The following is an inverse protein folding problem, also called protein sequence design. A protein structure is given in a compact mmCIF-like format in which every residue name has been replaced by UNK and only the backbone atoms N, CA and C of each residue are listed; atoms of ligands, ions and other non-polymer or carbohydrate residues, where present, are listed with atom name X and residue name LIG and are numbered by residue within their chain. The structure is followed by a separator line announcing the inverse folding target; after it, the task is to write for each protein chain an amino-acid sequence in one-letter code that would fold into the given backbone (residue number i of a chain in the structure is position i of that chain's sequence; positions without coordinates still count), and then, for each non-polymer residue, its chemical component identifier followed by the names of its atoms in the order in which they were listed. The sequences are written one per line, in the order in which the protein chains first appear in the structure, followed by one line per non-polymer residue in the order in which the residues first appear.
data_IF_728170876271
#
_entry.id   IF_728170876271
#
_cell.length_a   1.000
_cell.length_b   1.000
_cell.length_c   1.000
_cell.angle_alpha   90.00
_cell.angle_beta   90.00
_cell.angle_gamma   90.00
#
_symmetry.space_group_name_H-M   'P 1'
#
loop_
_entity.id
_entity.type
_entity.pdbx_description
1 polymer ?
#
# COMPACT_ATOMS: atom_id res chain seq x y z
N UNK A 1 6.71 24.95 -8.40
CA UNK A 1 7.25 24.37 -7.14
C UNK A 1 8.04 22.91 -7.62
N UNK A 2 9.05 23.18 -6.04
CA UNK A 2 9.46 22.31 -5.61
C UNK A 2 8.81 20.40 -5.69
N UNK A 3 9.75 19.33 -6.35
CA UNK A 3 9.24 18.08 -6.25
C UNK A 3 8.61 17.69 -4.42
N UNK A 4 7.74 17.00 -4.18
CA UNK A 4 7.82 16.54 -2.67
C UNK A 4 8.34 14.86 -3.27
N UNK A 5 9.10 14.28 -1.69
CA UNK A 5 9.33 13.36 -1.51
C UNK A 5 8.48 12.80 -0.63
N UNK A 6 7.43 11.77 -1.26
CA UNK A 6 6.80 10.79 -0.79
C UNK A 6 7.22 9.95 0.30
N UNK A 7 6.32 9.16 1.21
CA UNK A 7 6.61 7.83 1.77
C UNK A 7 6.05 6.53 1.76
N UNK A 8 7.18 5.83 0.89
CA UNK A 8 6.91 4.20 0.96
C UNK A 8 6.64 3.76 2.35
N UNK A 9 5.02 3.84 2.41
CA UNK A 9 4.37 2.83 3.58
C UNK A 9 3.81 1.72 3.25
N UNK A 10 3.36 1.18 2.51
CA UNK A 10 2.48 0.02 2.04
C UNK A 10 3.01 -0.79 0.94
N UNK A 11 2.63 -2.12 1.05
CA UNK A 11 2.83 -2.90 0.02
C UNK A 11 1.63 -3.81 0.14
N UNK A 12 0.98 -4.48 -0.87
CA UNK A 12 0.64 -5.36 -1.06
C UNK A 12 0.81 -6.85 -1.41
N UNK A 13 0.55 -7.63 -0.80
CA UNK A 13 0.69 -9.18 -1.34
C UNK A 13 -0.37 -9.95 -1.69
N UNK A 14 -0.33 -10.68 -2.69
CA UNK A 14 -1.42 -11.40 -2.96
C UNK A 14 -0.94 -13.20 -2.30
N UNK A 15 -1.37 -13.89 -1.74
CA UNK A 15 -1.00 -15.28 -0.68
C UNK A 15 -2.02 -16.06 -1.60
N UNK A 16 -1.56 -17.66 -1.16
CA UNK A 16 -2.38 -18.73 -1.54
C UNK A 16 -3.01 -18.99 -0.32
N UNK A 17 -2.50 -18.38 1.18
CA UNK A 17 -3.39 -19.28 2.08
C UNK A 17 -3.10 -17.97 3.12
N UNK A 18 -3.60 -16.96 3.43
CA UNK A 18 -3.28 -15.29 4.86
C UNK A 18 -3.30 -16.47 5.79
N UNK A 19 -4.27 -17.53 6.51
CA UNK A 19 -3.28 -17.81 7.48
C UNK A 19 -1.82 -18.15 7.98
N UNK A 20 -1.49 -18.99 7.04
CA UNK A 20 -0.10 -19.21 7.00
C UNK A 20 0.78 -18.08 6.53
N UNK A 21 0.68 -17.32 5.36
CA UNK A 21 0.99 -16.24 5.39
C UNK A 21 1.28 -15.14 6.68
N UNK A 22 0.13 -15.09 7.44
CA UNK A 22 0.31 -14.36 8.84
C UNK A 22 0.90 -14.95 9.39
N UNK A 23 0.65 -16.26 10.08
CA UNK A 23 1.95 -16.79 11.29
C UNK A 23 3.57 -16.67 10.63
N UNK A 24 3.61 -16.89 9.25
CA UNK A 24 5.08 -17.14 8.96
C UNK A 24 5.59 -15.20 9.15
N UNK A 25 4.77 -14.49 8.60
CA UNK A 25 5.08 -13.30 9.19
C UNK A 25 5.49 -13.00 10.73
N UNK A 26 4.96 -13.15 11.48
CA UNK A 26 4.96 -13.49 12.91
C UNK A 26 5.94 -13.68 13.17
N UNK A 27 6.08 -15.30 12.96
CA UNK A 27 7.00 -16.05 13.79
C UNK A 27 8.47 -16.03 12.88
N UNK A 28 8.29 -15.45 12.21
CA UNK A 28 9.89 -15.53 10.93
C UNK A 28 10.27 -13.87 11.11
N UNK A 29 9.51 -12.70 10.83
CA UNK A 29 9.81 -11.49 11.44
C UNK A 29 9.19 -10.59 12.52
N UNK A 30 8.74 -11.14 13.51
CA UNK A 30 8.34 -10.73 14.58
C UNK A 30 7.07 -9.35 14.52
N UNK A 31 6.62 -9.73 12.70
CA UNK A 31 5.39 -8.82 12.54
C UNK A 31 4.33 -8.70 13.35
N UNK A 32 3.15 -8.00 13.92
CA UNK A 32 2.24 -8.40 14.29
C UNK A 32 1.02 -7.56 13.67
N UNK A 33 -0.26 -8.35 14.02
CA UNK A 33 -1.37 -7.78 12.75
C UNK A 33 -1.83 -6.51 13.60
N UNK A 34 -2.18 -5.79 12.63
CA UNK A 34 -2.58 -4.46 12.34
C UNK A 34 -4.25 -3.88 12.61
N UNK A 35 -4.92 -5.18 11.47
CA UNK A 35 -6.09 -5.10 11.29
C UNK A 35 -6.54 -5.85 10.11
N UNK A 36 -7.85 -6.30 10.23
CA UNK A 36 -8.37 -7.04 9.15
C UNK A 36 -8.45 -6.13 7.85
N UNK A 37 -8.16 -6.61 6.54
CA UNK A 37 -8.26 -6.12 5.31
C UNK A 37 -9.60 -7.00 4.47
N UNK A 38 -10.46 -6.53 3.39
CA UNK A 38 -10.97 -7.09 2.92
C UNK A 38 -9.88 -8.54 2.08
N UNK A 39 -10.68 -9.05 2.09
CA UNK A 39 -9.86 -10.77 1.87
C UNK A 39 -8.36 -11.24 2.37
N UNK A 40 -8.20 -10.39 3.56
CA UNK A 40 -7.15 -10.60 4.58
C UNK A 40 -6.78 -9.93 5.75
N UNK A 41 -5.84 -9.70 5.88
CA UNK A 41 -5.59 -8.98 7.05
C UNK A 41 -4.39 -7.66 6.51
N UNK A 42 -3.69 -6.94 7.15
CA UNK A 42 -3.08 -5.89 7.51
C UNK A 42 -1.97 -6.38 8.45
N UNK A 43 -0.68 -6.49 8.55
CA UNK A 43 0.42 -6.42 9.11
C UNK A 43 1.24 -5.57 9.40
N UNK A 44 1.97 -5.26 10.27
CA UNK A 44 3.26 -4.32 10.43
C UNK A 44 4.66 -4.46 11.00
N UNK A 45 5.65 -4.49 10.74
CA UNK A 45 6.65 -4.17 11.28
C UNK A 45 7.29 -3.07 12.34
N UNK A 46 6.05 -1.59 12.04
CA UNK A 46 5.99 -0.75 13.27
C UNK A 46 6.80 0.28 12.70
N UNK A 47 6.53 0.10 11.38
CA UNK A 47 6.97 1.46 10.18
C UNK A 47 5.74 1.23 9.01
N UNK A 48 5.53 -0.15 8.52
CA UNK A 48 5.27 -0.15 7.44
C UNK A 48 3.82 -1.11 7.22
N UNK A 49 2.79 -0.78 6.97
CA UNK A 49 2.01 -1.97 6.10
C UNK A 49 2.24 -2.57 5.04
N UNK A 50 1.80 -3.83 5.62
CA UNK A 50 2.10 -4.99 4.44
C UNK A 50 0.71 -5.55 4.55
N UNK A 51 -0.06 -5.57 3.63
CA UNK A 51 -1.41 -6.07 3.25
C UNK A 51 -0.85 -7.84 2.88
N UNK A 52 -1.63 -8.90 3.27
CA UNK A 52 -1.54 -10.30 3.08
C UNK A 52 -3.00 -10.37 2.32
N UNK A 53 -2.97 -10.76 1.36
CA UNK A 53 -4.60 -10.74 0.61
C UNK A 53 -4.43 -12.15 -0.26
N UNK A 54 -6.16 -12.77 0.16
CA UNK A 54 -6.23 -13.75 -1.16
C UNK A 54 -7.31 -13.67 -2.03
N UNK A 55 -6.33 -13.11 -3.09
CA UNK A 55 -6.82 -12.25 -4.25
C UNK A 55 -6.16 -13.13 -5.54
N UNK A 56 -5.56 -13.98 -5.36
CA UNK A 56 -4.51 -15.13 -6.20
C UNK A 56 -4.94 -14.16 -8.17
N UNK A 57 -4.31 -13.52 -8.41
CA UNK A 57 -4.14 -13.08 -10.01
C UNK A 57 -5.30 -12.06 -10.05
N UNK A 58 -5.84 -11.89 -8.76
CA UNK A 58 -7.22 -10.65 -9.48
C UNK A 58 -6.78 -9.49 -9.69
N UNK A 59 -5.58 -8.74 -8.97
CA UNK A 59 -5.13 -7.63 -9.12
C UNK A 59 -5.32 -6.56 -10.63
N UNK A 60 -6.00 -6.01 -10.63
CA UNK A 60 -5.52 -5.12 -11.77
C UNK A 60 -3.84 -4.77 -12.68
N UNK A 61 -3.72 -5.20 -13.64
CA UNK A 61 -2.21 -5.36 -14.04
C UNK A 61 -1.27 -6.06 -14.27
N UNK A 62 -1.86 -7.47 -13.26
CA UNK A 62 -1.13 -8.82 -13.49
C UNK A 62 -2.21 -9.74 -14.08
N UNK A 63 -1.27 -9.88 -15.13
CA UNK A 63 -1.23 -10.66 -16.29
C UNK A 63 -1.80 -11.74 -15.77
N UNK A 64 -1.79 -13.05 -15.19
CA UNK A 64 -1.93 -14.35 -15.10
C UNK A 64 -2.60 -14.74 -13.68
N UNK A 65 -3.51 -15.52 -13.92
CA UNK A 65 -4.12 -16.20 -12.55
C UNK A 65 -3.68 -18.11 -12.62
N UNK A 66 -3.12 -18.29 -11.36
CA UNK A 66 -3.08 -17.38 -9.71
C UNK A 66 -2.23 -17.13 -10.36
N UNK A 67 -2.16 -15.55 -9.53
CA UNK A 67 -0.86 -14.61 -9.09
C UNK A 67 -0.65 -14.12 -7.85
N UNK A 68 0.60 -14.98 -7.01
CA UNK A 68 1.29 -14.75 -5.83
C UNK A 68 2.50 -13.69 -5.89
N UNK A 69 2.70 -12.90 -4.51
CA UNK A 69 3.57 -11.80 -4.80
C UNK A 69 3.06 -10.47 -4.40
N UNK A 70 3.94 -9.36 -4.93
CA UNK A 70 3.68 -8.21 -4.55
C UNK A 70 2.84 -7.48 -6.08
N UNK A 71 1.85 -7.18 -5.62
CA UNK A 71 0.22 -6.51 -6.06
C UNK A 71 1.00 -5.14 -6.44
N UNK A 72 1.10 -4.42 -5.39
CA UNK A 72 1.13 -3.03 -5.74
C UNK A 72 1.91 -2.64 -4.26
N UNK A 73 2.14 -1.26 -4.28
CA UNK A 73 2.86 -0.44 -3.28
C UNK A 73 2.15 1.01 -3.23
N UNK A 74 2.55 1.55 -1.86
CA UNK A 74 1.68 2.82 -1.45
C UNK A 74 2.22 3.83 -0.92
N UNK A 75 2.42 4.89 -0.98
CA UNK A 75 2.51 6.23 -0.33
C UNK A 75 2.12 7.20 0.21
N UNK A 76 2.87 7.22 1.23
CA UNK A 76 1.94 8.79 2.17
C UNK A 76 2.26 9.81 1.73
N UNK A 77 1.47 10.89 1.57
CA UNK A 77 1.40 11.63 1.23
C UNK A 77 0.93 13.18 1.87
N UNK A 78 1.57 14.31 2.02
CA UNK A 78 0.82 15.09 2.53
C UNK A 78 -0.48 15.28 2.47
N UNK A 79 -0.66 16.20 0.82
CA UNK A 79 -1.49 16.57 0.31
C UNK A 79 -2.22 15.71 -0.74
N UNK A 80 -3.07 15.27 -0.79
CA UNK A 80 -3.27 14.33 -1.87
C UNK A 80 -3.84 15.15 -3.33
N UNK A 81 -4.16 16.62 -3.45
CA UNK A 81 -4.65 16.83 -4.54
C UNK A 81 -3.02 17.72 -5.47
N UNK A 82 -1.99 17.67 -4.22
CA UNK A 82 -0.59 18.34 -4.69
C UNK A 82 0.25 17.27 -5.45
N UNK A 83 0.02 15.68 -4.36
CA UNK A 83 0.27 14.05 -4.98
C UNK A 83 -0.49 14.11 -6.31
N UNK A 84 -1.26 14.20 -6.42
CA UNK A 84 -1.85 13.42 -7.80
C UNK A 84 -1.65 14.10 -8.99
N UNK A 85 -1.21 15.48 -8.34
CA UNK A 85 -0.49 16.45 -10.03
C UNK A 85 0.74 16.06 -9.73
N UNK A 86 1.10 15.89 -9.16
CA UNK A 86 2.83 15.25 -9.51
C UNK A 86 3.08 14.41 -9.71
N UNK A 87 2.18 13.52 -9.56
CA UNK A 87 2.34 12.05 -10.31
C UNK A 87 2.00 11.82 -11.91
N UNK A 88 0.75 12.53 -11.86
CA UNK A 88 0.15 12.85 -13.19
C UNK A 88 1.35 13.02 -14.15
N UNK A 89 1.97 14.66 -13.97
CA UNK A 89 3.11 15.26 -14.12
C UNK A 89 4.10 14.26 -14.78
N UNK A 90 4.22 13.48 -13.96
CA UNK A 90 5.55 12.29 -13.92
C UNK A 90 5.27 11.34 -15.07
N UNK A 91 3.62 11.44 -15.89
CA UNK A 91 3.18 9.83 -16.60
C UNK A 91 2.63 9.10 -15.52
N UNK A 92 1.92 9.34 -14.50
CA UNK A 92 1.19 8.07 -13.82
C UNK A 92 -0.13 8.60 -14.82
N UNK A 93 -1.11 7.47 -14.67
CA UNK A 93 -3.03 7.50 -14.92
C UNK A 93 -3.09 7.10 -14.10
N UNK A 94 -4.57 8.06 -13.89
CA UNK A 94 -5.91 7.31 -12.94
C UNK A 94 -5.85 6.35 -13.04
N UNK A 95 -6.48 4.77 -12.18
CA UNK A 95 -7.02 3.79 -12.42
C UNK A 95 -8.17 3.25 -11.13
N UNK A 96 -8.21 4.11 -10.25
CA UNK A 96 -9.23 3.70 -9.36
C UNK A 96 -8.87 3.90 -7.66
N UNK A 97 -9.36 3.48 -7.27
CA UNK A 97 -8.96 3.49 -5.74
C UNK A 97 -10.64 4.23 -5.34
N UNK A 98 -10.75 4.46 -4.07
CA UNK A 98 -11.51 5.10 -2.92
C UNK A 98 -11.72 6.63 -2.25
N UNK A 99 -11.72 7.42 -2.73
CA UNK A 99 -11.61 8.91 -1.79
C UNK A 99 -12.01 8.86 -0.76
N UNK A 100 -11.63 9.99 0.07
CA UNK A 100 -11.94 9.98 1.55
C UNK A 100 -13.85 9.87 1.85
N UNK A 101 -14.10 8.86 2.26
CA UNK A 101 -15.70 9.57 2.61
C UNK A 101 -16.18 9.99 3.42
N UNK A 102 -15.30 10.21 4.80
CA UNK A 102 -15.86 10.96 5.95
C UNK A 102 -14.03 11.32 6.70
N UNK A 103 -14.34 12.58 7.53
CA UNK A 103 -12.72 13.01 8.00
C UNK A 103 -12.41 11.47 8.66
N UNK A 104 -11.11 11.27 8.51
CA UNK A 104 -10.47 9.98 10.06
C UNK A 104 -10.70 8.72 8.84
N UNK A 105 -11.36 8.79 7.72
CA UNK A 105 -11.53 7.28 7.31
C UNK A 105 -10.18 6.88 6.73
N UNK A 106 -9.90 5.97 6.46
CA UNK A 106 -8.91 5.20 5.68
C UNK A 106 -9.27 5.28 4.55
N UNK A 107 -8.42 5.90 3.29
CA UNK A 107 -8.29 5.64 1.73
C UNK A 107 -7.36 5.54 1.39
N UNK A 108 -7.18 5.37 -0.26
CA UNK A 108 -6.23 5.26 -0.50
C UNK A 108 -6.90 5.14 -2.55
N UNK A 109 -5.69 5.86 -3.13
CA UNK A 109 -5.88 6.65 -5.15
C UNK A 109 -5.27 5.86 -5.79
N UNK A 110 -5.63 4.74 -6.51
CA UNK A 110 -4.56 4.29 -7.74
C UNK A 110 -4.32 4.53 -8.46
N UNK A 111 -2.89 4.82 -8.94
CA UNK A 111 -2.68 5.07 -10.21
C UNK A 111 -1.65 3.64 -10.77
N UNK A 112 -1.50 4.15 -12.21
CA UNK A 112 -0.43 3.26 -12.86
C UNK A 112 0.70 4.04 -13.18
N UNK A 113 2.06 3.64 -13.30
CA UNK A 113 3.17 4.42 -13.40
C UNK A 113 3.34 3.90 -15.16
N UNK A 114 4.16 4.43 -15.78
CA UNK A 114 4.37 4.41 -16.59
C UNK A 114 4.99 3.44 -17.79
N UNK A 115 5.15 2.30 -16.62
CA UNK A 115 5.71 0.84 -17.60
C UNK A 115 4.73 0.17 -16.30
N UNK A 116 3.14 0.59 -15.92
CA UNK A 116 1.71 -0.25 -15.93
C UNK A 116 1.96 -0.67 -14.22
N UNK A 117 2.86 -0.41 -13.24
CA UNK A 117 3.38 -0.63 -12.21
C UNK A 117 1.58 -0.06 -11.30
N UNK A 118 0.99 -0.80 -10.56
CA UNK A 118 -0.32 -0.04 -10.16
C UNK A 118 0.36 0.51 -8.67
N UNK A 119 0.39 1.75 -8.42
CA UNK A 119 0.63 1.90 -6.71
C UNK A 119 -0.53 3.20 -6.33
N UNK A 120 -0.61 3.04 -5.22
CA UNK A 120 -1.57 3.64 -4.08
C UNK A 120 -0.75 5.07 -3.61
N UNK A 121 -1.49 5.71 -3.33
CA UNK A 121 -1.59 7.41 -2.63
C UNK A 121 -2.50 7.64 -1.81
N UNK A 122 -2.13 8.13 -0.57
CA UNK A 122 -3.21 8.55 0.66
C UNK A 122 -2.46 9.18 1.30
N UNK A 123 -3.53 10.32 1.77
CA UNK A 123 -3.16 11.29 2.93
C UNK A 123 -3.60 10.65 4.29
N UNK A 124 -4.13 9.67 4.64
CA UNK A 124 -4.68 8.99 5.73
C UNK A 124 -3.77 7.86 6.25
N UNK A 125 -2.62 7.43 5.69
CA UNK A 125 -2.00 6.54 5.44
C UNK A 125 -2.68 4.85 5.93
N UNK A 126 -2.19 4.01 6.24
CA UNK A 126 -2.80 2.50 6.53
C UNK A 126 -2.70 2.17 8.05
N UNK A 127 -3.35 1.29 8.21
CA UNK A 127 -3.18 0.80 9.71
C UNK A 127 -1.70 0.28 9.91
N UNK A 128 -1.41 1.00 11.10
CA UNK A 128 0.19 0.27 11.35
C UNK A 128 1.41 1.06 10.73
N UNK A 129 0.64 1.85 10.13
CA UNK A 129 1.98 2.66 9.41
C UNK A 129 2.20 3.38 10.23
N UNK A 130 3.52 4.58 10.28
CA UNK A 130 3.94 5.11 10.69
C UNK A 130 4.87 6.29 9.29
N UNK A 131 4.16 7.26 9.18
CA UNK A 131 4.16 8.62 8.81
C UNK A 131 6.03 8.80 8.70
N UNK A 132 6.25 9.31 9.54
CA UNK A 132 7.25 10.31 10.28
C UNK A 132 8.57 9.28 11.22
N UNK A 133 9.54 9.05 10.87
CA UNK A 133 10.55 8.29 11.56
C UNK A 133 11.90 8.61 11.36
N UNK A 134 11.83 8.65 12.62
CA UNK A 134 13.46 8.82 12.74
C UNK A 134 14.52 8.25 12.58
N UNK A 135 15.60 8.93 11.94
CA UNK A 135 16.43 7.85 11.53
C UNK A 135 17.49 7.21 12.88
N UNK A 136 17.71 5.94 12.93
CA UNK A 136 18.61 5.50 13.90
C UNK A 136 19.92 6.39 14.67
N UNK A 137 20.33 6.45 15.57
CA UNK A 137 20.77 7.08 16.28
C UNK A 137 22.57 6.56 16.15
N UNK A 138 23.53 6.65 15.25
CA UNK A 138 24.69 5.96 15.44
C UNK A 138 25.02 6.06 16.59
#
# INVERSE_FOLDING_TARGET
MAKKTYKLRHIALSVPDVAVAQKFFEDAFGMTKAGNAQNGVHMTDGTMNIALLAKGGKAPGVPHEPFYGVMHFGLWVDDLAQAEKQVKAAGATHFGGRPPNTPNSYYEVKYRDPTGMVFDITASGWRGAVKNVKPAEE
#
